data_IF_745950251578
#
_entry.id   IF_745950251578
#
_cell.length_a   1.000
_cell.length_b   1.000
_cell.length_c   1.000
_cell.angle_alpha   90.00
_cell.angle_beta   90.00
_cell.angle_gamma   90.00
#
_symmetry.space_group_name_H-M   'P 1'
#
loop_
_entity.id
_entity.type
_entity.pdbx_description
1 polymer ?
#
# COMPACT_ATOMS: atom_id res chain seq x y z
N UNK A 1 -9.54 -4.53 9.66
CA UNK A 1 -8.75 -4.91 8.66
C UNK A 1 -7.93 -4.30 8.12
N UNK A 2 -7.06 -5.19 6.59
CA UNK A 2 -5.77 -4.99 6.82
C UNK A 2 -6.13 -3.70 5.68
N UNK A 3 -7.36 -3.55 4.67
CA UNK A 3 -7.63 -2.82 4.08
C UNK A 3 -7.45 -1.41 3.90
N UNK A 4 -8.73 -1.44 5.55
CA UNK A 4 -9.09 -0.31 5.66
C UNK A 4 -7.81 0.59 6.52
N UNK A 5 -7.04 -0.28 6.86
CA UNK A 5 -5.87 0.47 7.86
C UNK A 5 -4.83 1.17 6.54
N UNK A 6 -4.87 0.23 5.71
CA UNK A 6 -3.99 0.56 4.16
C UNK A 6 -4.38 1.46 3.77
N UNK A 7 -5.72 1.88 3.45
CA UNK A 7 -6.52 3.03 2.89
C UNK A 7 -6.23 4.07 3.82
N UNK A 8 -6.03 4.04 4.63
CA UNK A 8 -5.86 5.76 5.46
C UNK A 8 -4.40 5.72 5.67
N UNK A 9 -3.28 4.52 5.65
CA UNK A 9 -2.04 4.99 5.67
C UNK A 9 -1.88 5.71 4.06
N UNK A 10 -2.51 4.91 2.82
CA UNK A 10 -2.15 5.14 1.56
C UNK A 10 -2.52 7.39 1.40
N UNK A 11 -3.90 7.35 2.18
CA UNK A 11 -4.69 8.53 1.78
C UNK A 11 -3.82 9.51 2.29
N UNK A 12 -2.86 9.14 3.31
CA UNK A 12 -2.40 9.96 4.38
C UNK A 12 -0.99 10.83 3.69
N UNK A 13 -0.32 9.31 2.84
CA UNK A 13 1.23 9.86 2.89
C UNK A 13 0.89 9.96 1.19
N UNK A 14 -0.19 9.78 -0.01
CA UNK A 14 -0.11 10.68 -0.58
C UNK A 14 -1.07 11.71 -0.78
N UNK A 15 -1.48 12.21 0.48
CA UNK A 15 -2.45 13.53 0.41
C UNK A 15 -3.65 13.47 -0.55
N UNK A 16 -4.82 12.07 -0.63
CA UNK A 16 -5.82 12.29 -1.34
C UNK A 16 -6.66 11.67 -0.19
N UNK A 17 -7.90 11.54 -0.27
CA UNK A 17 -9.10 10.86 -0.04
C UNK A 17 -9.03 9.77 0.43
N UNK A 18 -9.53 8.86 1.92
CA UNK A 18 -9.78 7.83 1.73
C UNK A 18 -10.81 7.09 0.36
N UNK A 19 -11.64 7.71 0.02
CA UNK A 19 -12.77 7.49 -0.74
C UNK A 19 -12.16 7.28 -2.06
N UNK A 20 -11.07 7.78 -2.52
CA UNK A 20 -10.30 7.76 -3.78
C UNK A 20 -9.68 6.32 -3.59
N UNK A 21 -8.66 5.90 -2.25
CA UNK A 21 -8.24 4.81 -2.64
C UNK A 21 -8.85 3.29 -2.31
N UNK A 22 -9.24 2.91 -2.88
CA UNK A 22 -10.31 1.48 -3.68
C UNK A 22 -9.25 0.51 -3.78
N UNK A 23 -9.70 -0.91 -3.45
CA UNK A 23 -8.51 -2.27 -4.07
C UNK A 23 -8.59 -1.72 -5.48
N UNK A 24 -9.08 -1.74 -6.56
CA UNK A 24 -8.77 -1.17 -7.94
C UNK A 24 -7.84 -0.19 -8.28
N UNK A 25 -7.82 0.72 -7.55
CA UNK A 25 -7.14 2.02 -7.86
C UNK A 25 -5.59 2.32 -7.75
N UNK A 26 -5.35 2.70 -9.08
CA UNK A 26 -3.66 1.96 -9.39
C UNK A 26 -2.58 3.12 -8.65
N UNK A 27 -1.93 3.13 -8.14
CA UNK A 27 -1.36 3.76 -7.09
C UNK A 27 -1.01 5.11 -7.93
N UNK A 28 -0.21 4.84 -9.38
CA UNK A 28 0.76 6.01 -10.27
C UNK A 28 -0.76 6.43 -10.69
N UNK A 29 -1.52 5.77 -11.31
CA UNK A 29 -2.25 6.10 -12.36
C UNK A 29 -3.40 7.22 -11.56
N UNK A 30 -4.46 6.53 -10.50
CA UNK A 30 -5.04 7.09 -9.75
C UNK A 30 -4.93 8.19 -8.64
N UNK A 31 -3.84 7.74 -8.41
CA UNK A 31 -3.59 8.99 -6.91
C UNK A 31 -2.25 9.81 -7.58
N UNK A 32 -1.04 9.21 -8.38
CA UNK A 32 -0.79 10.47 -8.48
C UNK A 32 0.92 10.19 -8.01
N UNK A 33 1.18 8.67 -7.47
CA UNK A 33 2.41 9.03 -7.13
C UNK A 33 3.38 8.49 -7.78
N UNK A 34 4.09 9.21 -7.49
CA UNK A 34 5.85 8.95 -8.00
C UNK A 34 6.30 7.46 -7.62
N UNK A 35 7.57 7.79 -8.18
CA UNK A 35 8.82 6.54 -7.80
C UNK A 35 8.91 7.10 -6.06
N UNK A 36 9.50 7.79 -6.01
CA UNK A 36 9.49 8.23 -4.65
C UNK A 36 8.84 8.32 -3.45
N UNK A 37 7.45 8.57 -4.15
CA UNK A 37 6.37 8.56 -3.25
C UNK A 37 6.20 7.02 -2.97
N UNK A 38 6.30 6.04 -4.07
CA UNK A 38 5.47 4.44 -3.40
C UNK A 38 6.94 4.17 -2.84
N UNK A 39 8.37 4.66 -2.85
CA UNK A 39 9.22 4.05 -1.90
C UNK A 39 8.91 4.27 -0.79
N UNK A 40 8.97 5.71 -0.47
CA UNK A 40 8.12 6.25 0.92
C UNK A 40 6.80 5.46 1.57
N UNK A 41 5.69 5.43 0.60
CA UNK A 41 4.86 4.60 1.09
C UNK A 41 5.06 2.86 1.33
N UNK A 42 5.94 2.22 0.79
CA UNK A 42 6.35 1.30 0.88
C UNK A 42 6.76 0.76 2.55
N UNK A 43 8.24 1.93 2.56
CA UNK A 43 8.63 1.84 4.26
C UNK A 43 7.53 2.18 4.86
N UNK A 44 6.45 2.75 4.66
CA UNK A 44 5.34 2.60 5.76
C UNK A 44 4.76 2.21 5.95
N UNK A 45 4.48 1.33 4.83
CA UNK A 45 3.81 0.31 5.20
C UNK A 45 4.54 -1.23 5.77
N UNK A 46 5.47 -0.96 5.63
CA UNK A 46 6.60 -1.41 6.18
C UNK A 46 6.55 -2.24 7.53
N UNK A 47 6.74 -0.38 8.24
CA UNK A 47 6.78 -0.31 9.51
C UNK A 47 5.75 -0.32 9.92
N UNK A 48 4.07 -0.52 9.71
CA UNK A 48 2.99 -0.40 10.27
C UNK A 48 2.50 -2.11 10.32
N UNK A 49 3.34 -2.80 9.06
CA UNK A 49 2.80 -3.97 9.34
C UNK A 49 3.57 -4.85 9.64
N UNK A 50 5.16 -4.77 9.90
CA UNK A 50 6.26 -5.11 10.62
C UNK A 50 6.37 -6.46 9.39
N UNK A 51 7.05 -6.04 8.52
CA UNK A 51 7.04 -6.96 7.17
C UNK A 51 8.18 -6.04 6.68
N UNK A 52 8.71 -7.19 5.63
CA UNK A 52 9.68 -6.62 4.57
C UNK A 52 9.09 -6.88 3.24
N UNK A 53 9.47 -5.91 2.45
CA UNK A 53 8.51 -5.79 0.80
C UNK A 53 9.70 -5.34 -0.10
N UNK A 54 9.77 -6.84 -0.52
CA UNK A 54 11.40 -6.74 -1.75
C UNK A 54 10.82 -6.03 -2.87
N UNK A 55 11.83 -5.36 -3.18
CA UNK A 55 11.80 -4.39 -4.55
C UNK A 55 11.40 -5.39 -5.49
N UNK A 56 11.69 -6.48 -5.35
CA UNK A 56 11.02 -7.18 -6.94
C UNK A 56 9.37 -7.28 -6.82
N UNK A 57 8.86 -7.22 -5.19
CA UNK A 57 7.48 -7.12 -5.06
C UNK A 57 7.02 -5.91 -5.64
N UNK A 58 7.88 -4.99 -5.06
CA UNK A 58 6.94 -3.30 -4.89
C UNK A 58 6.82 -3.16 -7.00
N UNK A 59 7.68 -4.13 -7.62
CA UNK A 59 7.50 -3.85 -9.17
C UNK A 59 5.88 -4.86 -9.52
N UNK A 60 6.02 -5.32 -8.90
CA UNK A 60 4.75 -6.27 -9.31
C UNK A 60 3.51 -5.52 -8.65
N UNK A 61 3.08 -4.46 -7.89
CA UNK A 61 2.80 -3.98 -6.94
C UNK A 61 2.19 -2.70 -7.63
N UNK A 62 0.67 -2.86 -8.26
CA UNK A 62 0.44 -1.29 -8.79
C UNK A 62 -1.07 -0.79 -8.57
N UNK A 63 -1.89 -1.61 -7.82
CA UNK A 63 -2.68 -1.16 -7.51
C UNK A 63 -2.87 -0.98 -5.73
N UNK A 64 -4.01 -0.22 -5.27
CA UNK A 64 -4.15 -0.99 -3.37
C UNK A 64 -4.34 -2.57 -3.09
N UNK A 65 -5.40 -3.03 -4.18
CA UNK A 65 -5.29 -4.35 -3.62
C UNK A 65 -4.12 -5.00 -3.71
N UNK A 66 -3.34 -4.95 -5.01
CA UNK A 66 -2.35 -5.66 -4.72
C UNK A 66 -1.42 -5.90 -3.38
N UNK A 67 -1.29 -4.35 -3.37
CA UNK A 67 -0.56 -3.97 -1.75
C UNK A 67 -1.09 -5.19 -0.68
N UNK A 68 -2.48 -4.77 -0.75
CA UNK A 68 -2.94 -5.35 0.38
C UNK A 68 -2.94 -7.22 0.42
N UNK A 69 -2.96 -7.61 -1.10
CA UNK A 69 -2.70 -9.05 -1.24
C UNK A 69 -1.55 -9.37 -0.29
N UNK A 70 -0.58 -8.72 -1.27
CA UNK A 70 0.71 -9.24 -0.50
C UNK A 70 1.20 -9.06 1.12
N UNK A 71 0.23 -7.69 2.08
CA UNK A 71 0.15 -8.10 3.37
C UNK A 71 -0.27 -8.93 3.57
N UNK A 72 -1.65 -9.64 2.99
CA UNK A 72 -2.05 -10.65 3.82
C UNK A 72 -1.70 -11.69 3.51
N UNK A 73 -0.56 -12.55 2.69
CA UNK A 73 0.02 -13.39 2.17
C UNK A 73 1.29 -13.38 3.08
N UNK A 74 1.96 -12.27 3.59
CA UNK A 74 3.09 -12.18 4.13
C UNK A 74 3.14 -11.59 5.50
N UNK A 75 1.86 -11.01 6.26
CA UNK A 75 1.80 -11.01 7.63
C UNK A 75 1.44 -11.64 8.62
N UNK A 76 2.41 -12.03 9.56
CA UNK A 76 1.69 -13.84 10.38
C UNK A 76 -0.14 -12.81 10.81
N UNK A 77 -1.04 -13.89 10.34
CA UNK A 77 -2.06 -13.44 10.95
C UNK A 77 -2.24 -13.10 12.60
N UNK A 78 -2.23 -12.56 12.99
CA UNK A 78 -2.40 -12.42 14.18
C UNK A 78 -3.57 -11.69 14.57
N UNK A 79 -3.93 -12.45 15.00
CA UNK A 79 -5.46 -11.81 14.47
C UNK A 79 -5.76 -11.58 14.42
#
# INVERSE_FOLDING_TARGET
MIIEKLKGIIAEQLGVDEDEVTAEANIQDDLGADSLDIVDLITTIEDEFDLSIPDEAVEEIKTVGDIANYIEKNVEAED
#
